data_IF_014866867593
#
_entry.id   IF_014866867593
#
_cell.length_a   1.000
_cell.length_b   1.000
_cell.length_c   1.000
_cell.angle_alpha   90.00
_cell.angle_beta   90.00
_cell.angle_gamma   90.00
#
_symmetry.space_group_name_H-M   'P 1'
#
loop_
_entity.id
_entity.type
_entity.pdbx_description
1 polymer ?
#
# COMPACT_ATOMS: atom_id res chain seq x y z
N UNK A 1 19.98 11.46 16.44
CA UNK A 1 19.40 11.38 16.09
C UNK A 1 19.14 9.87 15.07
N UNK A 2 18.81 9.05 15.19
CA UNK A 2 18.66 7.72 14.07
C UNK A 2 17.91 7.50 13.22
N UNK A 3 17.92 7.74 12.14
CA UNK A 3 17.99 7.72 10.59
C UNK A 3 16.92 6.63 10.47
N UNK A 4 15.90 6.84 10.76
CA UNK A 4 15.09 5.83 10.30
C UNK A 4 15.62 5.09 8.77
N UNK A 5 15.67 3.85 8.33
CA UNK A 5 15.64 3.26 7.01
C UNK A 5 13.89 3.85 6.23
N UNK A 6 14.10 4.06 4.91
CA UNK A 6 12.84 4.83 4.08
C UNK A 6 11.45 4.07 4.73
N UNK A 7 11.56 2.85 3.97
CA UNK A 7 10.37 1.80 4.82
C UNK A 7 10.07 1.84 5.90
N UNK A 8 11.11 1.85 6.97
CA UNK A 8 10.40 1.82 8.31
C UNK A 8 9.59 3.67 8.54
N UNK A 9 10.08 4.56 8.37
CA UNK A 9 9.34 5.69 8.63
C UNK A 9 7.98 5.48 7.51
N UNK A 10 8.06 4.97 6.14
CA UNK A 10 7.19 4.72 5.36
C UNK A 10 5.46 3.85 6.04
N UNK A 11 5.94 3.03 6.81
CA UNK A 11 5.40 1.86 7.69
C UNK A 11 4.49 2.73 8.92
N UNK A 12 5.28 3.51 9.19
CA UNK A 12 5.27 4.65 10.78
C UNK A 12 3.92 5.52 10.03
N UNK A 13 4.38 5.93 9.21
CA UNK A 13 3.75 7.42 8.46
C UNK A 13 2.42 6.42 8.02
N UNK A 14 2.07 5.45 7.12
CA UNK A 14 1.14 5.10 6.95
C UNK A 14 -0.22 4.56 7.71
N UNK A 15 0.95 3.78 8.81
CA UNK A 15 0.07 3.25 10.32
C UNK A 15 -0.50 4.06 11.17
N UNK A 16 -0.21 5.68 11.19
CA UNK A 16 -0.67 6.64 11.68
C UNK A 16 -1.60 7.34 11.07
N UNK A 17 -1.87 7.08 9.69
CA UNK A 17 -2.85 8.02 9.14
C UNK A 17 -4.25 6.77 9.23
N UNK A 18 -5.49 7.07 9.98
CA UNK A 18 -6.68 6.33 10.52
C UNK A 18 -7.20 6.18 9.58
N UNK A 19 -7.41 6.86 8.20
CA UNK A 19 -8.11 6.41 6.84
C UNK A 19 -7.56 5.37 6.00
N UNK A 20 -6.20 4.90 6.64
CA UNK A 20 -5.81 3.72 5.59
C UNK A 20 -6.90 2.42 6.45
N UNK A 21 -6.44 2.35 7.75
CA UNK A 21 -7.55 1.19 8.76
C UNK A 21 -9.25 1.14 7.93
N UNK A 22 -9.64 2.76 8.19
CA UNK A 22 -11.15 3.15 8.07
C UNK A 22 -11.30 1.93 6.76
N UNK A 23 -10.61 2.16 5.74
CA UNK A 23 -10.98 2.11 4.49
C UNK A 23 -10.72 0.31 4.20
N UNK A 24 -10.55 -0.31 5.30
CA UNK A 24 -9.99 -1.77 5.27
C UNK A 24 -8.64 -2.04 4.51
N UNK A 25 -7.61 -1.53 4.79
CA UNK A 25 -6.45 -1.55 4.62
C UNK A 25 -5.71 -1.50 6.13
N UNK A 26 -4.03 -2.62 6.05
CA UNK A 26 -3.74 -2.66 7.26
C UNK A 26 -2.13 -2.81 5.90
N UNK A 27 -0.94 -2.03 7.05
CA UNK A 27 -0.12 -2.29 6.36
C UNK A 27 0.79 -2.99 8.04
N UNK A 28 2.15 -3.45 7.29
CA UNK A 28 3.20 -4.45 8.10
C UNK A 28 4.61 -4.30 7.58
N UNK A 29 5.25 -4.86 8.14
CA UNK A 29 6.80 -4.83 7.93
C UNK A 29 6.83 -5.99 6.39
N UNK A 30 7.23 -5.83 5.88
CA UNK A 30 7.61 -6.47 4.47
C UNK A 30 8.20 -7.92 5.22
N UNK A 31 7.94 -9.12 4.41
CA UNK A 31 7.86 -10.38 4.47
C UNK A 31 9.77 -10.69 5.06
N UNK A 32 10.71 -10.48 4.08
CA UNK A 32 11.82 -10.21 4.44
C UNK A 32 12.85 -9.30 5.75
N UNK A 33 11.79 -8.86 5.88
CA UNK A 33 11.98 -7.61 7.38
C UNK A 33 12.41 -6.02 6.47
N UNK A 34 12.56 -6.31 5.60
CA UNK A 34 12.33 -4.99 4.57
C UNK A 34 11.49 -4.60 3.70
N UNK A 35 10.92 -3.29 3.61
CA UNK A 35 10.03 -2.88 3.01
C UNK A 35 8.30 -3.37 3.72
N UNK A 36 7.60 -2.43 2.87
CA UNK A 36 6.22 -2.47 3.80
C UNK A 36 5.15 -3.20 2.83
N UNK A 37 4.19 -4.19 3.62
CA UNK A 37 3.08 -4.61 2.46
C UNK A 37 2.12 -4.27 3.54
N UNK A 38 0.98 -3.65 1.93
CA UNK A 38 0.00 -3.31 2.10
C UNK A 38 -1.35 -4.41 1.68
N UNK A 39 -2.10 -4.49 3.07
CA UNK A 39 -3.06 -5.15 2.62
C UNK A 39 -4.24 -4.70 2.55
N UNK A 40 -5.38 -5.42 1.78
CA UNK A 40 -6.51 -5.08 1.65
C UNK A 40 -7.58 -6.33 2.75
N UNK A 41 -7.62 -5.93 3.75
CA UNK A 41 -8.05 -7.20 4.83
C UNK A 41 -7.40 -8.27 5.05
N UNK A 42 -7.78 -9.15 4.44
CA UNK A 42 -6.81 -10.62 4.63
C UNK A 42 -6.25 -10.44 2.72
N UNK A 43 -6.11 -9.76 1.89
CA UNK A 43 -5.57 -9.98 0.43
C UNK A 43 -4.53 -9.01 0.55
N UNK A 44 -3.47 -9.27 -0.21
CA UNK A 44 -2.48 -8.83 -0.62
C UNK A 44 -2.40 -8.02 -1.70
N UNK A 45 -1.89 -6.68 -1.07
CA UNK A 45 -2.75 -5.24 -2.06
C UNK A 45 -1.65 -4.90 -2.76
N UNK A 46 -0.38 -5.04 -2.39
CA UNK A 46 1.25 -4.88 -2.77
C UNK A 46 1.88 -4.75 -1.59
N UNK A 47 3.26 -4.41 -2.28
CA UNK A 47 4.01 -3.99 -0.96
C UNK A 47 5.53 -2.53 -1.77
N UNK A 48 5.81 -1.79 -0.96
CA UNK A 48 6.89 -1.03 -1.19
C UNK A 48 8.12 -1.50 -0.96
N UNK A 49 9.47 -1.79 -2.01
CA UNK A 49 10.77 -2.21 -1.52
C UNK A 49 11.53 -1.01 -1.43
N UNK A 50 12.52 -0.71 -0.80
CA UNK A 50 13.13 -0.08 -0.83
C UNK A 50 14.67 -0.85 -1.58
N UNK A 51 15.15 -0.01 -2.55
CA UNK A 51 15.89 0.01 -3.41
C UNK A 51 17.25 0.81 -4.09
N UNK A 52 18.81 1.35 -3.68
CA UNK A 52 19.24 1.97 -4.06
C UNK A 52 18.47 3.46 -3.52
N UNK A 53 18.16 3.60 -2.27
CA UNK A 53 17.80 4.85 -1.93
C UNK A 53 16.50 5.74 -2.12
N UNK A 54 15.99 4.48 -3.75
CA UNK A 54 14.77 4.61 -3.75
C UNK A 54 13.49 3.79 -3.23
N UNK A 55 11.65 3.94 -3.05
CA UNK A 55 10.80 2.98 -2.98
C UNK A 55 10.15 2.66 -3.96
N UNK A 56 9.93 1.44 -4.10
CA UNK A 56 9.42 0.59 -5.29
C UNK A 56 8.41 -0.04 -4.78
N UNK A 57 7.48 0.19 -5.30
CA UNK A 57 6.02 -0.30 -5.21
C UNK A 57 5.89 -1.54 -6.46
N UNK A 58 5.26 -2.70 -5.53
CA UNK A 58 5.13 -3.98 -6.20
C UNK A 58 3.66 -4.21 -6.07
N UNK A 59 2.44 -4.04 -7.14
CA UNK A 59 1.37 -4.52 -7.08
C UNK A 59 0.99 -6.00 -6.83
N UNK A 60 -0.06 -6.41 -6.14
CA UNK A 60 -0.53 -7.83 -6.17
C UNK A 60 -0.60 -8.59 -7.41
N UNK A 61 -1.45 -7.59 -8.12
CA UNK A 61 -1.52 -7.77 -9.84
C UNK A 61 -0.37 -7.63 -9.99
N UNK A 62 0.82 -8.64 -10.73
CA UNK A 62 1.42 -8.41 -11.79
C UNK A 62 1.51 -8.22 -13.72
N UNK A 63 0.22 -7.35 -13.70
CA UNK A 63 -0.19 -6.88 -14.95
C UNK A 63 -0.37 -5.78 -14.71
N UNK A 64 -0.67 -4.93 -13.43
CA UNK A 64 -0.48 -3.69 -13.09
C UNK A 64 0.72 -2.98 -13.16
N UNK A 65 1.30 -1.94 -13.34
CA UNK A 65 2.67 -1.11 -13.67
C UNK A 65 2.91 -0.80 -11.77
N UNK A 66 4.14 -1.37 -11.75
CA UNK A 66 5.42 -0.88 -10.50
C UNK A 66 5.04 0.46 -10.21
N UNK A 67 5.33 1.29 -9.41
CA UNK A 67 5.51 2.60 -9.51
C UNK A 67 7.03 3.00 -8.51
N UNK A 68 8.04 3.81 -8.90
CA UNK A 68 9.21 4.05 -8.06
C UNK A 68 9.13 5.69 -7.59
N UNK A 69 9.60 5.79 -6.57
CA UNK A 69 9.37 7.36 -5.99
C UNK A 69 11.13 6.97 -4.83
N UNK A 70 11.24 8.36 -4.67
CA UNK A 70 12.46 9.03 -3.98
C UNK A 70 12.22 9.34 -2.90
N UNK A 71 11.15 9.69 -2.07
CA UNK A 71 10.78 10.15 -0.99
C UNK A 71 9.42 9.30 -0.36
N UNK A 72 9.22 9.85 0.90
CA UNK A 72 8.61 8.55 1.66
C UNK A 72 7.43 9.39 1.68
N UNK A 73 7.54 10.53 1.23
CA UNK A 73 6.21 11.22 1.09
C UNK A 73 5.48 10.74 -0.11
N UNK A 74 5.93 10.79 -1.20
CA UNK A 74 5.69 10.36 -2.63
C UNK A 74 4.95 9.11 -2.28
N UNK A 75 5.72 8.06 -1.55
CA UNK A 75 5.14 6.63 -1.54
C UNK A 75 3.83 6.90 -0.77
N UNK A 76 3.94 7.84 0.50
CA UNK A 76 3.03 7.73 1.35
C UNK A 76 1.40 8.28 0.36
N UNK A 77 2.07 9.44 -0.34
CA UNK A 77 0.69 9.82 -1.40
C UNK A 77 0.22 8.99 -2.24
N UNK A 78 1.30 8.74 -3.29
CA UNK A 78 1.09 7.09 -3.84
C UNK A 78 -0.15 5.89 -3.28
N UNK A 79 0.42 5.64 -1.92
CA UNK A 79 -0.38 4.91 -1.61
C UNK A 79 -1.73 4.78 -1.50
N UNK A 80 -2.00 6.14 -0.61
CA UNK A 80 -3.68 6.85 -0.20
C UNK A 80 -4.36 7.10 -1.68
N UNK A 81 -3.80 7.52 -2.78
CA UNK A 81 -4.00 6.99 -4.24
C UNK A 81 -5.12 5.84 -4.44
N UNK A 82 -3.65 4.76 -4.55
CA UNK A 82 -4.23 3.20 -4.99
C UNK A 82 -5.27 3.31 -3.78
N UNK A 83 -5.73 3.31 -2.53
CA UNK A 83 -5.99 3.05 -1.91
C UNK A 83 -7.82 3.18 -2.28
N UNK A 84 -8.14 5.07 -2.44
CA UNK A 84 -8.96 6.01 -2.88
C UNK A 84 -9.82 5.14 -4.01
N UNK A 85 -8.60 4.91 -5.59
CA UNK A 85 -9.19 3.95 -6.06
C UNK A 85 -9.36 2.76 -6.48
N UNK A 86 -9.26 1.85 -5.31
CA UNK A 86 -9.35 0.73 -5.22
C UNK A 86 -10.61 0.92 -4.31
N UNK A 87 -11.28 1.32 -3.29
CA UNK A 87 -12.58 2.14 -2.77
C UNK A 87 -13.52 2.47 -4.14
N UNK A 88 -13.68 3.28 -4.92
CA UNK A 88 -13.92 3.46 -6.50
C UNK A 88 -14.26 2.69 -7.22
N UNK A 89 -13.53 1.44 -6.95
CA UNK A 89 -13.57 0.44 -8.21
C UNK A 89 -14.21 -0.98 -7.57
N UNK A 90 -14.31 -0.85 -6.15
CA UNK A 90 -15.12 -1.58 -5.24
C UNK A 90 -16.90 -0.82 -5.19
N UNK A 91 -16.91 0.16 -5.13
CA UNK A 91 -18.21 1.00 -6.00
C UNK A 91 -18.94 0.78 -6.64
N UNK A 92 -18.25 0.01 -7.99
CA UNK A 92 -18.96 0.07 -9.36
C UNK A 92 -19.26 -1.04 -10.07
N UNK A 93 -18.31 -2.32 -9.06
CA UNK A 93 -19.42 -3.36 -9.06
C UNK A 93 -20.80 -3.80 -8.10
N UNK A 94 -21.66 -4.22 -9.04
CA UNK A 94 -23.00 -4.25 -8.69
C UNK A 94 -22.70 -5.74 -7.74
N UNK A 95 -23.90 -5.98 -6.71
CA UNK A 95 -23.61 -7.01 -6.03
C UNK A 95 -23.91 -7.95 -6.96
N UNK A 96 -23.02 -8.76 -7.11
CA UNK A 96 -23.82 -10.52 -7.69
C UNK A 96 -25.32 -10.80 -7.04
N UNK A 97 -26.36 -10.00 -7.27
CA UNK A 97 -27.83 -10.69 -6.97
C UNK A 97 -27.61 -12.26 -7.09
N UNK A 98 -27.98 -12.59 -5.98
CA UNK A 98 -28.07 -14.11 -5.97
C UNK A 98 -29.23 -15.04 -6.69
N UNK A 99 -28.64 -15.72 -7.94
CA UNK A 99 -29.31 -16.35 -8.93
C UNK A 99 -29.25 -18.13 -8.21
N UNK A 100 -30.42 -17.60 -7.96
CA UNK A 100 -31.41 -19.07 -7.43
C UNK A 100 -32.46 -18.92 -6.90
#
# INVERSE_FOLDING_TARGET
MTSATPDRELLQQLANIPEVALSGFSVREGLSGTGVTVMKGRNYFGSWRAVDRQLVWVPANLTEPGHIVETVDEAVRHTLLLILKSIETTRTKPPRSMAS
#
